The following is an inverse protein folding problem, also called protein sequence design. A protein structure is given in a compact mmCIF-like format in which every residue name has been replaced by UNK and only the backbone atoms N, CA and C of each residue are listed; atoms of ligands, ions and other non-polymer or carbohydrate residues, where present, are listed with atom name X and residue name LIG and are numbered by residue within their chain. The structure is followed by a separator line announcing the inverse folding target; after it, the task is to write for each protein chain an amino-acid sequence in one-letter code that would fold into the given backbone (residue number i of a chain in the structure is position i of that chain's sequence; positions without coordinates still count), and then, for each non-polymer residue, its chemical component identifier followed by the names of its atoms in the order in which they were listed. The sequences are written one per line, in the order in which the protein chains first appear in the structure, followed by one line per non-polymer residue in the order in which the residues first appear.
data_IF_142895984456
#
_entry.id   IF_142895984456
#
_cell.length_a   1.000
_cell.length_b   1.000
_cell.length_c   1.000
_cell.angle_alpha   90.00
_cell.angle_beta   90.00
_cell.angle_gamma   90.00
#
_symmetry.space_group_name_H-M   'P 1'
#
loop_
_entity.id
_entity.type
_entity.pdbx_description
1 polymer ?
#
# COMPACT_ATOMS: atom_id res chain seq x y z
N UNK A 1 12.17 -17.48 11.46
CA UNK A 1 12.88 -18.51 12.19
C UNK A 1 12.29 -18.58 13.12
N UNK A 2 12.33 -20.11 13.72
CA UNK A 2 11.96 -20.36 14.72
C UNK A 2 13.60 -20.70 16.04
N UNK A 3 13.35 -20.58 17.21
CA UNK A 3 14.22 -21.02 18.33
C UNK A 3 13.17 -22.53 18.90
N UNK A 4 14.65 -23.32 19.12
CA UNK A 4 13.97 -24.83 19.57
C UNK A 4 14.47 -25.24 21.41
N UNK A 5 14.18 -25.19 21.91
CA UNK A 5 14.71 -25.67 23.32
C UNK A 5 16.31 -25.49 23.33
N UNK A 6 16.39 -26.23 22.82
CA UNK A 6 18.63 -26.08 22.75
C UNK A 6 18.71 -24.56 22.64
N UNK A 7 18.05 -23.47 22.04
CA UNK A 7 18.07 -22.19 21.67
C UNK A 7 18.91 -22.34 20.43
N UNK A 8 18.91 -23.16 19.51
CA UNK A 8 19.13 -23.07 17.82
C UNK A 8 18.38 -22.28 17.37
N UNK A 9 18.61 -21.98 16.39
CA UNK A 9 17.93 -21.08 15.35
C UNK A 9 18.26 -21.86 14.39
N UNK A 10 16.51 -21.62 13.76
CA UNK A 10 16.07 -22.66 12.46
C UNK A 10 15.01 -22.45 11.97
N UNK A 11 15.00 -22.71 10.41
CA UNK A 11 13.75 -22.29 9.58
C UNK A 11 12.43 -23.09 9.96
N UNK A 12 11.17 -22.56 9.70
CA UNK A 12 10.13 -22.96 10.45
C UNK A 12 9.17 -22.99 9.26
N UNK A 13 8.24 -23.66 8.79
CA UNK A 13 6.98 -23.28 8.22
C UNK A 13 5.68 -22.39 8.87
N UNK A 14 5.67 -21.70 8.38
CA UNK A 14 4.72 -20.34 9.10
C UNK A 14 3.43 -20.48 8.25
N UNK A 15 3.39 -21.22 7.24
CA UNK A 15 1.65 -21.86 6.66
C UNK A 15 1.73 -23.39 6.39
N UNK A 16 0.87 -24.16 6.27
CA UNK A 16 1.17 -25.40 5.64
C UNK A 16 1.40 -25.69 4.22
N UNK A 17 1.71 -26.91 4.10
CA UNK A 17 2.12 -27.02 2.73
C UNK A 17 1.14 -27.31 2.17
N UNK A 18 0.99 -26.95 0.81
CA UNK A 18 -0.17 -27.46 -0.66
C UNK A 18 -1.41 -25.91 -0.18
N UNK A 19 -1.06 -25.09 0.78
CA UNK A 19 -2.01 -24.19 1.03
C UNK A 19 -2.21 -23.37 -0.05
N UNK A 20 -3.08 -23.15 -1.19
CA UNK A 20 -3.71 -21.87 -1.98
C UNK A 20 -3.28 -20.37 -1.29
N UNK A 21 -2.54 -19.87 -1.97
CA UNK A 21 -1.92 -18.74 -1.37
C UNK A 21 -1.78 -17.55 -2.29
N UNK A 22 -1.99 -16.20 -2.58
CA UNK A 22 -1.79 -15.24 -2.85
C UNK A 22 -1.72 -13.71 -1.98
N UNK A 23 -0.45 -13.46 -2.79
CA UNK A 23 0.50 -12.35 -1.99
C UNK A 23 0.49 -11.11 -3.17
N UNK A 24 -0.68 -10.30 -3.27
CA UNK A 24 -0.66 -8.89 -3.86
C UNK A 24 -0.01 -8.40 -2.93
N UNK A 25 0.77 -7.33 -3.22
CA UNK A 25 1.55 -6.11 -2.53
C UNK A 25 0.95 -4.88 -2.17
N UNK A 26 -0.65 -4.80 -3.25
CA UNK A 26 -1.00 -3.56 -3.28
C UNK A 26 -2.44 -4.04 -3.51
N UNK A 27 -3.42 -3.17 -3.37
CA UNK A 27 -4.84 -2.49 -3.33
C UNK A 27 -5.32 -1.32 -4.36
N UNK A 28 -6.16 -0.82 -4.32
CA UNK A 28 -6.91 0.14 -5.03
C UNK A 28 -7.91 0.74 -4.17
N UNK A 29 -7.67 1.75 -3.53
CA UNK A 29 -8.90 2.44 -2.80
C UNK A 29 -9.77 3.62 -3.41
N UNK A 30 -10.91 3.03 -3.92
CA UNK A 30 -11.93 4.35 -4.53
C UNK A 30 -11.57 5.25 -3.75
N UNK A 31 -11.54 6.74 -4.80
CA UNK A 31 -11.97 7.88 -3.82
C UNK A 31 -12.52 8.20 -3.44
N UNK A 32 -14.12 7.82 -3.15
CA UNK A 32 -15.46 7.92 -2.44
C UNK A 32 -14.82 7.69 -1.28
N UNK A 33 -14.50 6.79 -1.00
CA UNK A 33 -13.22 6.42 0.59
C UNK A 33 -12.53 7.11 1.08
N UNK A 34 -11.56 8.14 -0.24
CA UNK A 34 -10.62 9.51 0.60
C UNK A 34 -11.32 10.54 0.67
N UNK A 35 -11.32 11.38 2.26
CA UNK A 35 -11.76 12.48 2.16
C UNK A 35 -10.62 13.41 1.70
N UNK A 36 -9.74 13.09 1.39
CA UNK A 36 -8.54 13.93 0.54
C UNK A 36 -7.05 13.48 0.57
N UNK A 37 -6.29 14.40 -0.24
CA UNK A 37 -5.08 13.66 -0.48
C UNK A 37 -4.43 15.14 -0.03
N UNK A 38 -3.07 14.91 0.65
CA UNK A 38 -2.13 15.56 1.10
C UNK A 38 -0.84 15.69 0.40
N UNK A 39 -0.41 16.50 -0.10
CA UNK A 39 0.73 16.58 -0.72
C UNK A 39 1.91 17.90 -0.14
N UNK A 40 3.17 17.50 -0.82
CA UNK A 40 3.82 18.61 -1.01
C UNK A 40 3.44 20.10 -0.99
N UNK A 41 1.85 20.10 -2.03
CA UNK A 41 1.66 21.74 -2.58
C UNK A 41 0.21 21.87 -1.99
N UNK A 42 -0.25 21.53 -0.79
CA UNK A 42 -0.94 21.38 0.05
C UNK A 42 -2.12 19.99 -0.01
N UNK A 43 -3.44 20.26 0.29
CA UNK A 43 -4.88 19.55 0.71
C UNK A 43 -5.28 19.67 -0.66
N UNK A 44 -5.93 18.66 -1.32
CA UNK A 44 -7.05 18.82 -2.45
C UNK A 44 -8.21 17.89 -2.06
N UNK A 45 -8.85 17.39 -2.97
CA UNK A 45 -10.11 16.26 -2.79
C UNK A 45 -9.75 15.71 -3.42
N UNK A 46 -9.92 14.16 -3.67
CA UNK A 46 -9.53 12.83 -4.29
C UNK A 46 -9.76 12.74 -5.79
N UNK A 47 -9.66 13.37 -6.58
CA UNK A 47 -10.21 13.76 -7.95
C UNK A 47 -9.32 14.19 -8.35
N UNK A 48 -9.41 13.86 -10.28
CA UNK A 48 -8.63 14.86 -11.08
C UNK A 48 -8.41 16.20 -10.96
N UNK A 49 -9.51 16.54 -10.91
CA UNK A 49 -9.85 18.16 -10.62
C UNK A 49 -8.34 18.93 -9.47
N UNK A 50 -9.00 17.80 -8.32
CA UNK A 50 -8.00 18.37 -7.40
C UNK A 50 -6.57 18.23 -7.42
N UNK A 51 -6.55 17.20 -8.05
CA UNK A 51 -5.12 17.19 -8.16
C UNK A 51 -4.27 18.61 -9.10
N UNK A 52 -5.25 18.76 -10.17
CA UNK A 52 -4.68 19.80 -11.42
C UNK A 52 -4.63 21.26 -10.77
N UNK A 53 -5.83 21.43 -9.54
CA UNK A 53 -5.66 22.66 -9.15
C UNK A 53 -4.13 23.19 -8.10
N UNK A 54 -3.75 21.65 -7.78
CA UNK A 54 -2.45 21.93 -7.05
C UNK A 54 -1.10 21.77 -8.21
N UNK A 55 -1.14 21.39 -9.08
CA UNK A 55 0.09 20.41 -9.83
C UNK A 55 -0.13 21.30 -11.65
N UNK A 56 -0.67 23.13 -11.90
CA UNK A 56 -0.95 23.49 -12.97
C UNK A 56 0.21 23.75 -13.90
N UNK A 57 1.16 23.75 -13.64
CA UNK A 57 2.63 23.86 -14.40
C UNK A 57 3.16 22.44 -14.50
N UNK A 58 2.18 20.98 -13.74
CA UNK A 58 2.19 19.66 -14.43
C UNK A 58 1.39 19.50 -14.94
N UNK A 59 0.29 20.25 -15.48
CA UNK A 59 -0.93 19.39 -16.17
C UNK A 59 -0.18 19.28 -17.63
N UNK A 60 -0.09 17.82 -17.69
CA UNK A 60 -0.05 17.19 -18.72
C UNK A 60 -0.20 17.63 -19.75
N UNK A 61 0.16 18.67 -21.19
CA UNK A 61 -0.58 18.37 -22.47
C UNK A 61 -1.12 17.31 -22.80
#
# INVERSE_FOLDING_TARGET
KGVQESGEIVEVKIYPQGSNVSNFAFDVTPARYVTGLITERGICEASKAGLRSLFVDQAYV
#
